data_IF_974900727620
#
_entry.id   IF_974900727620
#
_cell.length_a   1.000
_cell.length_b   1.000
_cell.length_c   1.000
_cell.angle_alpha   90.00
_cell.angle_beta   90.00
_cell.angle_gamma   90.00
#
_symmetry.space_group_name_H-M   'P 1'
#
loop_
_entity.id
_entity.type
_entity.pdbx_description
1 polymer ?
#
# COMPACT_ATOMS: atom_id res chain seq x y z
N UNK A 1 -17.92 64.41 70.88
CA UNK A 1 -19.11 63.27 70.72
C UNK A 1 -20.32 64.08 69.84
N UNK A 2 -20.29 62.60 68.98
CA UNK A 2 -20.66 62.34 67.66
C UNK A 2 -20.57 63.01 66.53
N UNK A 3 -19.68 62.63 65.26
CA UNK A 3 -20.70 61.49 64.43
C UNK A 3 -21.65 62.35 63.33
N UNK A 4 -20.71 62.84 62.31
CA UNK A 4 -20.99 62.39 60.92
C UNK A 4 -22.23 62.77 60.65
N UNK A 5 -23.04 62.63 58.95
CA UNK A 5 -22.25 62.64 57.68
C UNK A 5 -23.47 63.54 56.77
N UNK A 6 -22.62 63.91 55.69
CA UNK A 6 -23.77 63.07 54.62
C UNK A 6 -22.28 64.04 53.61
N UNK A 7 -22.36 63.51 52.00
CA UNK A 7 -21.49 63.81 51.09
C UNK A 7 -22.37 63.77 50.16
N UNK A 8 -22.40 64.89 48.73
CA UNK A 8 -22.69 64.98 47.46
C UNK A 8 -21.48 66.00 46.31
N UNK A 9 -21.03 64.97 45.74
CA UNK A 9 -20.90 65.99 44.52
C UNK A 9 -19.78 65.25 43.88
N UNK A 10 -19.59 64.32 42.62
CA UNK A 10 -18.95 64.02 41.36
C UNK A 10 -17.52 63.59 41.72
N UNK A 11 -17.58 62.56 40.64
CA UNK A 11 -16.68 61.28 40.68
C UNK A 11 -16.18 61.26 39.31
N UNK A 12 -14.90 61.79 38.50
CA UNK A 12 -14.62 61.55 37.27
C UNK A 12 -14.29 59.68 36.98
N UNK A 13 -14.89 59.45 35.98
CA UNK A 13 -14.77 58.01 35.82
C UNK A 13 -14.05 57.65 33.92
N UNK A 14 -12.63 57.02 33.95
CA UNK A 14 -11.75 56.60 32.52
C UNK A 14 -12.69 55.38 32.43
N UNK A 15 -12.60 55.28 30.86
CA UNK A 15 -12.78 53.89 30.41
C UNK A 15 -11.97 53.60 29.81
N UNK A 16 -11.01 52.75 29.75
CA UNK A 16 -10.48 52.16 29.16
C UNK A 16 -10.86 51.50 27.93
N UNK A 17 -10.05 51.60 26.71
CA UNK A 17 -10.54 50.49 25.72
C UNK A 17 -9.75 49.71 25.16
N UNK A 18 -10.78 48.38 25.17
CA UNK A 18 -10.11 47.01 25.39
C UNK A 18 -11.39 46.41 24.06
N UNK A 19 -11.18 46.43 22.54
CA UNK A 19 -11.58 45.88 21.51
C UNK A 19 -10.35 45.27 20.53
N UNK A 20 -10.52 44.35 20.06
CA UNK A 20 -11.19 42.93 20.38
C UNK A 20 -10.30 41.52 19.76
N UNK A 21 -9.57 40.83 19.70
CA UNK A 21 -8.52 40.15 19.11
C UNK A 21 -9.82 38.73 18.61
N UNK A 22 -9.72 38.70 17.33
CA UNK A 22 -10.65 37.63 17.00
C UNK A 22 -9.92 36.58 17.00
N UNK A 23 -9.73 35.75 17.56
CA UNK A 23 -9.36 34.12 17.83
C UNK A 23 -10.22 33.80 16.01
N UNK A 24 -9.46 33.79 15.28
CA UNK A 24 -10.58 32.67 14.26
C UNK A 24 -9.77 30.74 15.21
N UNK A 25 -11.05 30.54 15.40
CA UNK A 25 -10.57 28.80 15.43
C UNK A 25 -11.12 28.29 14.61
N UNK A 26 -9.37 27.85 13.75
CA UNK A 26 -9.97 26.74 12.61
C UNK A 26 -10.50 25.79 12.83
N UNK A 27 -11.52 25.28 12.58
CA UNK A 27 -12.31 23.78 12.97
C UNK A 27 -11.16 22.88 12.62
N UNK A 28 -10.34 22.08 13.45
CA UNK A 28 -9.50 21.63 13.49
C UNK A 28 -10.37 19.89 12.89
N UNK A 29 -10.72 19.59 11.82
CA UNK A 29 -11.22 18.76 10.96
C UNK A 29 -10.79 17.46 11.82
N UNK A 30 -11.87 16.73 12.75
CA UNK A 30 -11.63 15.69 13.56
C UNK A 30 -10.22 14.61 12.43
N UNK A 31 -8.92 14.53 12.91
CA UNK A 31 -8.33 13.53 12.09
C UNK A 31 -8.81 12.23 12.53
N UNK A 32 -9.67 11.89 11.51
CA UNK A 32 -9.97 10.34 10.87
C UNK A 32 -8.93 9.07 11.47
N UNK A 33 -9.14 8.71 12.56
CA UNK A 33 -8.41 7.19 12.67
C UNK A 33 -8.81 6.41 11.18
N UNK A 34 -7.15 6.20 10.57
CA UNK A 34 -6.94 5.05 9.46
C UNK A 34 -7.18 3.65 10.32
N UNK A 35 -7.78 2.71 9.73
CA UNK A 35 -7.25 1.54 9.93
C UNK A 35 -6.50 0.75 8.62
N UNK A 36 -5.59 -0.11 9.33
CA UNK A 36 -4.86 -0.99 8.35
C UNK A 36 -5.29 -2.01 8.71
N UNK A 37 -4.79 -2.97 7.89
CA UNK A 37 -5.32 -5.01 7.55
C UNK A 37 -4.01 -5.06 7.07
N UNK A 38 -3.12 -6.64 7.65
CA UNK A 38 -2.05 -6.76 7.01
C UNK A 38 -2.48 -8.37 7.17
N UNK A 39 -1.99 -8.98 6.10
CA UNK A 39 -2.28 -10.29 5.89
C UNK A 39 -0.59 -11.16 6.60
N UNK A 40 -1.29 -11.88 7.45
CA UNK A 40 -0.18 -13.28 7.87
C UNK A 40 -0.23 -14.60 7.24
N UNK A 41 0.44 -14.44 7.01
CA UNK A 41 0.97 -15.50 5.68
C UNK A 41 0.85 -16.95 6.07
N UNK A 42 1.49 -16.96 7.57
CA UNK A 42 1.94 -18.13 7.78
C UNK A 42 1.09 -18.57 9.06
N UNK A 43 0.41 -17.57 9.47
CA UNK A 43 -0.39 -17.65 11.14
C UNK A 43 -2.10 -17.63 10.23
N UNK A 44 -2.24 -17.67 9.31
CA UNK A 44 -3.18 -17.63 8.36
C UNK A 44 -4.58 -16.79 9.30
N UNK A 45 -4.36 -15.28 9.74
CA UNK A 45 -4.77 -14.38 9.61
C UNK A 45 -4.84 -13.24 9.03
N UNK A 46 -5.58 -12.26 9.60
CA UNK A 46 -5.29 -10.69 9.17
C UNK A 46 -4.83 -9.97 10.61
N UNK A 47 -4.51 -8.81 10.67
CA UNK A 47 -4.05 -7.76 11.85
C UNK A 47 -4.82 -6.65 11.43
N UNK A 48 -5.58 -6.17 12.10
CA UNK A 48 -6.41 -4.81 12.26
C UNK A 48 -5.51 -3.89 13.55
N UNK A 49 -4.71 -2.95 12.85
CA UNK A 49 -3.91 -1.94 13.46
C UNK A 49 -4.85 -0.56 13.05
N UNK A 50 -5.19 0.33 14.54
CA UNK A 50 -5.06 1.66 14.94
C UNK A 50 -3.88 2.63 14.14
N UNK A 51 -4.30 3.46 13.45
CA UNK A 51 -3.02 4.15 12.94
C UNK A 51 -3.12 5.55 14.08
N UNK A 52 -4.22 5.79 15.03
CA UNK A 52 -3.79 6.41 16.19
C UNK A 52 -2.80 5.95 17.34
N UNK A 53 -3.78 4.97 17.91
CA UNK A 53 -2.57 3.97 18.86
C UNK A 53 -1.38 3.34 18.71
N UNK A 54 -1.29 2.89 17.63
CA UNK A 54 -0.46 1.68 16.59
C UNK A 54 -0.60 0.31 17.46
N UNK A 55 -1.87 -0.23 17.70
CA UNK A 55 -2.29 -0.94 18.11
C UNK A 55 -2.59 -2.09 17.35
N UNK A 56 -2.52 -3.48 16.97
CA UNK A 56 -3.22 -4.15 16.78
C UNK A 56 -4.39 -4.20 17.51
N UNK A 57 -5.68 -4.20 16.93
CA UNK A 57 -6.97 -4.03 17.71
C UNK A 57 -7.75 -5.55 17.95
N UNK A 58 -7.75 -5.91 16.62
CA UNK A 58 -8.59 -7.29 16.25
C UNK A 58 -7.24 -8.34 15.46
N UNK A 59 -7.44 -9.61 15.74
CA UNK A 59 -6.72 -10.55 14.40
C UNK A 59 -7.82 -11.32 13.77
N UNK A 60 -8.25 -11.35 12.98
CA UNK A 60 -9.10 -12.14 12.08
C UNK A 60 -8.86 -13.38 11.05
N UNK A 61 -9.21 -14.10 11.85
CA UNK A 61 -9.10 -16.01 11.06
C UNK A 61 -9.29 -15.87 9.72
N UNK A 62 -8.41 -16.05 8.37
CA UNK A 62 -8.98 -16.43 7.27
C UNK A 62 -8.56 -17.81 7.11
N UNK A 63 -8.37 -17.50 5.68
CA UNK A 63 -8.30 -19.00 4.68
C UNK A 63 -6.90 -19.10 4.82
N UNK A 64 -5.92 -20.20 4.38
CA UNK A 64 -4.79 -21.15 4.37
C UNK A 64 -3.86 -19.50 3.19
N UNK A 65 -2.52 -19.24 3.86
CA UNK A 65 -1.37 -18.00 3.17
C UNK A 65 -2.35 -17.28 2.91
N UNK A 66 -2.08 -16.65 3.79
CA UNK A 66 -3.19 -14.83 3.28
C UNK A 66 -2.10 -14.17 2.80
N UNK A 67 -2.49 -13.67 1.17
CA UNK A 67 -0.96 -12.61 0.90
C UNK A 67 -1.60 -11.38 0.06
N UNK A 68 -2.34 -11.24 -1.30
CA UNK A 68 -2.78 -10.24 -1.24
C UNK A 68 -4.03 -9.23 -0.88
N UNK A 69 -3.99 -8.43 -0.86
CA UNK A 69 -5.13 -7.67 0.28
C UNK A 69 -5.12 -6.09 0.18
N UNK A 70 -6.62 -5.88 -0.34
CA UNK A 70 -7.08 -4.31 -0.57
C UNK A 70 -8.41 -4.10 -0.01
N UNK A 71 -8.49 -2.82 0.04
CA UNK A 71 -10.04 -2.44 0.27
C UNK A 71 -10.98 -2.22 -1.10
N UNK A 72 -12.16 -2.53 -0.45
CA UNK A 72 -12.53 -2.43 -1.84
C UNK A 72 -13.11 -0.59 -1.54
N UNK A 73 -13.29 -0.04 -3.13
CA UNK A 73 -13.59 1.02 -3.29
C UNK A 73 -14.18 1.94 -2.81
N UNK A 74 -15.29 1.17 -2.23
CA UNK A 74 -16.50 1.65 -1.10
C UNK A 74 -16.27 1.68 0.25
N UNK A 75 -14.70 1.19 0.40
CA UNK A 75 -14.18 1.00 2.18
C UNK A 75 -15.00 0.15 2.81
N UNK A 76 -15.77 -0.99 2.34
CA UNK A 76 -17.11 -1.25 3.29
C UNK A 76 -16.02 -2.93 3.34
N UNK A 77 -15.19 -3.24 2.56
CA UNK A 77 -14.64 -4.40 3.10
C UNK A 77 -13.52 -4.63 2.37
N UNK A 78 -12.71 -5.55 2.85
CA UNK A 78 -11.01 -5.94 2.62
C UNK A 78 -10.90 -7.09 2.23
N UNK A 79 -10.87 -6.83 0.73
CA UNK A 79 -10.54 -8.38 0.11
C UNK A 79 -9.10 -8.77 0.59
N UNK A 80 -8.99 -10.35 -0.04
CA UNK A 80 -7.52 -10.87 1.00
C UNK A 80 -7.49 -12.37 0.13
N UNK A 81 -6.31 -12.43 -0.95
CA UNK A 81 -6.15 -13.48 -1.70
C UNK A 81 -5.23 -14.92 -0.35
N UNK A 82 -6.08 -15.77 -0.84
CA UNK A 82 -6.09 -17.44 0.31
C UNK A 82 -5.11 -18.21 -0.73
N UNK A 83 -4.11 -18.01 -0.91
CA UNK A 83 -3.52 -18.95 -1.60
C UNK A 83 -3.79 -20.30 -1.99
N UNK A 84 -3.72 -21.32 -0.57
CA UNK A 84 -3.69 -22.78 -0.59
C UNK A 84 -5.32 -23.17 -0.80
N UNK A 85 -6.16 -22.07 -0.47
CA UNK A 85 -7.85 -21.83 -0.77
C UNK A 85 -8.51 -21.51 -2.26
N UNK A 86 -7.31 -21.20 -3.12
CA UNK A 86 -7.67 -20.64 -4.46
C UNK A 86 -8.94 -19.89 -4.22
N UNK A 87 -9.02 -19.46 -3.24
CA UNK A 87 -9.91 -18.24 -3.26
C UNK A 87 -9.28 -16.74 -2.82
N UNK A 88 -10.23 -15.83 -3.00
CA UNK A 88 -10.53 -14.59 -2.48
C UNK A 88 -11.22 -14.27 -0.91
N UNK A 89 -11.17 -14.20 0.14
CA UNK A 89 -11.89 -14.24 1.14
C UNK A 89 -12.65 -12.52 1.13
N UNK A 90 -13.52 -11.94 1.78
CA UNK A 90 -13.94 -10.99 1.92
C UNK A 90 -14.79 -10.89 3.61
N UNK A 91 -13.53 -9.40 4.01
CA UNK A 91 -13.93 -9.28 5.08
C UNK A 91 -14.96 -8.21 5.23
N UNK A 92 -16.07 -7.84 6.14
CA UNK A 92 -16.75 -6.86 6.22
C UNK A 92 -15.69 -5.74 7.46
N UNK A 93 -15.97 -4.88 6.95
CA UNK A 93 -15.22 -3.98 7.64
C UNK A 93 -15.41 -3.50 9.18
N UNK A 94 -16.75 -3.33 9.30
CA UNK A 94 -17.51 -2.46 10.54
C UNK A 94 -17.44 -4.29 11.66
N UNK A 95 -17.78 -5.10 10.72
CA UNK A 95 -18.52 -6.68 12.04
C UNK A 95 -16.43 -7.06 12.01
N UNK A 96 -15.38 -6.63 11.37
CA UNK A 96 -14.19 -7.76 11.28
C UNK A 96 -14.18 -8.67 11.31
N UNK A 97 -15.11 -9.15 10.48
CA UNK A 97 -14.90 -10.71 10.31
C UNK A 97 -14.91 -11.05 8.84
N UNK A 98 -14.70 -12.00 8.72
CA UNK A 98 -15.35 -12.98 7.17
C UNK A 98 -16.43 -13.06 7.04
N UNK A 99 -16.96 -12.66 6.04
CA UNK A 99 -18.91 -12.83 5.62
C UNK A 99 -18.85 -13.54 4.69
N UNK A 100 -17.59 -13.72 3.16
CA UNK A 100 -17.47 -13.88 1.66
C UNK A 100 -16.60 -14.41 1.33
N UNK A 101 -17.00 -15.25 0.69
CA UNK A 101 -15.84 -15.34 -0.94
C UNK A 101 -16.29 -15.30 -2.49
N UNK A 102 -14.86 -15.16 -2.73
CA UNK A 102 -15.32 -14.82 -4.67
C UNK A 102 -14.17 -15.87 -5.29
N UNK A 103 -14.83 -16.59 -6.00
CA UNK A 103 -13.88 -17.36 -6.68
C UNK A 103 -12.57 -17.14 -7.26
N UNK A 104 -11.26 -17.76 -7.67
CA UNK A 104 -10.04 -17.42 -7.84
C UNK A 104 -9.68 -18.40 -8.37
N UNK A 105 -8.63 -18.53 -10.00
CA UNK A 105 -7.56 -19.82 -10.41
C UNK A 105 -7.06 -20.00 -9.17
N UNK A 106 -6.20 -21.57 -9.20
CA UNK A 106 -5.12 -21.43 -8.09
C UNK A 106 -3.90 -20.97 -7.67
N UNK A 107 -3.99 -20.82 -6.53
CA UNK A 107 -2.54 -20.16 -5.65
C UNK A 107 -2.66 -18.33 -6.16
N UNK A 108 -3.59 -17.71 -5.91
CA UNK A 108 -3.83 -16.52 -5.55
C UNK A 108 -3.06 -15.55 -4.99
N UNK A 109 -2.28 -14.70 -5.78
CA UNK A 109 -1.01 -14.36 -5.27
C UNK A 109 -1.94 -12.50 -5.33
N UNK A 110 -1.43 -11.44 -5.70
CA UNK A 110 -1.38 -9.89 -5.79
C UNK A 110 -3.03 -10.16 -6.94
N UNK A 111 -3.98 -9.17 -6.61
CA UNK A 111 -4.45 -8.61 -7.72
C UNK A 111 -4.49 -6.96 -7.76
N UNK A 112 -5.38 -6.65 -8.79
CA UNK A 112 -5.78 -5.14 -8.87
C UNK A 112 -7.34 -5.11 -9.29
N UNK A 113 -8.07 -4.38 -8.06
CA UNK A 113 -9.54 -4.02 -8.50
C UNK A 113 -9.99 -2.64 -9.74
N UNK A 114 -10.34 -3.31 -10.46
CA UNK A 114 -10.57 -1.78 -11.32
C UNK A 114 -11.09 -0.18 -10.51
N UNK A 115 -11.47 0.72 -11.21
CA UNK A 115 -11.49 2.09 -10.42
C UNK A 115 -12.91 1.93 -10.22
N UNK A 116 -13.93 1.31 -10.92
CA UNK A 116 -15.53 1.07 -10.21
C UNK A 116 -15.84 0.32 -8.83
N UNK A 117 -14.55 -0.71 -8.85
CA UNK A 117 -14.76 -1.65 -8.04
C UNK A 117 -15.59 -2.89 -8.48
N UNK A 118 -15.69 -3.15 -9.32
CA UNK A 118 -16.61 -4.02 -9.87
C UNK A 118 -15.78 -5.28 -10.60
N UNK A 119 -14.59 -5.64 -11.14
CA UNK A 119 -13.30 -6.33 -11.90
C UNK A 119 -12.43 -6.26 -11.22
N UNK A 120 -12.33 -7.39 -10.24
CA UNK A 120 -10.75 -7.79 -10.06
C UNK A 120 -10.04 -8.85 -10.95
N UNK A 121 -9.05 -8.48 -11.22
CA UNK A 121 -7.84 -9.25 -11.65
C UNK A 121 -6.98 -10.17 -11.17
N UNK A 122 -7.12 -11.08 -11.24
CA UNK A 122 -6.03 -11.72 -9.64
C UNK A 122 -4.92 -12.68 -10.31
N UNK A 123 -3.58 -12.33 -10.27
CA UNK A 123 -2.89 -13.37 -10.42
C UNK A 123 -2.57 -14.83 -10.04
N UNK A 124 -2.62 -15.91 -10.78
CA UNK A 124 -2.50 -17.63 -10.43
C UNK A 124 -1.37 -18.05 -10.35
N UNK A 125 -0.50 -18.14 -9.64
CA UNK A 125 0.62 -18.47 -9.42
C UNK A 125 0.74 -19.67 -10.13
N UNK A 126 0.16 -20.62 -9.82
CA UNK A 126 0.42 -22.19 -10.41
C UNK A 126 0.29 -22.82 -11.78
N UNK A 127 -1.52 -21.71 -12.03
CA UNK A 127 -1.88 -21.87 -13.75
C UNK A 127 -1.00 -21.02 -14.91
N UNK A 128 -0.14 -20.05 -14.52
CA UNK A 128 0.16 -19.03 -15.47
C UNK A 128 -1.04 -17.76 -15.90
N UNK A 129 -2.14 -17.52 -14.75
CA UNK A 129 -3.15 -17.37 -15.38
C UNK A 129 -3.41 -15.58 -14.47
N UNK A 130 -4.14 -15.06 -15.59
CA UNK A 130 -5.03 -13.91 -14.72
C UNK A 130 -5.87 -14.09 -14.51
N UNK A 131 -6.87 -14.18 -13.75
CA UNK A 131 -8.35 -14.47 -13.42
C UNK A 131 -9.20 -13.24 -13.14
N UNK A 132 -10.38 -13.07 -14.10
CA UNK A 132 -10.70 -12.04 -14.41
C UNK A 132 -12.49 -12.43 -13.31
N UNK A 133 -12.37 -11.25 -12.30
CA UNK A 133 -13.84 -12.35 -11.27
C UNK A 133 -15.04 -10.90 -11.52
N UNK A 134 -15.96 -11.00 -11.87
CA UNK A 134 -16.92 -9.86 -11.58
C UNK A 134 -17.06 -9.84 -10.13
N UNK A 135 -16.93 -8.63 -9.48
CA UNK A 135 -17.30 -8.88 -7.78
C UNK A 135 -18.94 -8.54 -7.27
N UNK A 136 -19.65 -8.03 -8.41
CA UNK A 136 -21.50 -7.83 -8.05
C UNK A 136 -21.66 -9.66 -8.73
N UNK A 137 -21.26 -10.12 -8.98
CA UNK A 137 -22.15 -11.48 -9.86
C UNK A 137 -21.32 -12.83 -8.90
N UNK A 138 -19.67 -11.81 -8.38
CA UNK A 138 -18.97 -13.31 -7.39
C UNK A 138 -18.33 -14.36 -8.58
N UNK A 139 -18.51 -14.09 -9.61
CA UNK A 139 -18.29 -15.13 -11.17
C UNK A 139 -17.01 -14.72 -11.86
N UNK A 140 -15.93 -15.84 -12.05
CA UNK A 140 -15.23 -15.78 -13.18
C UNK A 140 -15.56 -15.47 -14.45
N UNK A 141 -15.22 -14.80 -14.74
CA UNK A 141 -15.64 -14.17 -16.34
C UNK A 141 -14.88 -14.39 -17.20
N UNK A 142 -13.11 -15.43 -17.11
CA UNK A 142 -12.38 -15.44 -17.96
C UNK A 142 -11.19 -15.82 -17.26
N UNK A 143 -10.21 -15.61 -18.28
CA UNK A 143 -8.35 -15.82 -17.40
C UNK A 143 -8.12 -15.31 -18.89
N UNK A 144 -7.14 -14.92 -18.50
CA UNK A 144 -5.78 -14.46 -19.84
C UNK A 144 -4.60 -15.33 -19.45
N UNK A 145 -3.67 -16.09 -20.70
CA UNK A 145 -2.87 -16.89 -20.00
C UNK A 145 -1.49 -15.76 -20.21
N UNK A 146 -0.93 -15.62 -19.20
CA UNK A 146 0.72 -15.06 -18.84
C UNK A 146 1.98 -16.04 -19.18
N UNK A 147 2.61 -14.93 -18.29
CA UNK A 147 4.44 -15.90 -18.47
C UNK A 147 4.08 -16.58 -16.93
N UNK A 148 5.08 -17.70 -16.57
CA UNK A 148 5.11 -18.58 -15.80
C UNK A 148 5.43 -17.61 -14.78
N UNK A 149 4.54 -18.12 -13.23
CA UNK A 149 4.54 -17.88 -11.42
C UNK A 149 4.36 -16.32 -12.07
N UNK A 150 2.85 -16.02 -11.90
CA UNK A 150 2.23 -14.48 -12.46
C UNK A 150 2.37 -14.39 -10.70
N UNK A 151 2.63 -13.17 -10.39
CA UNK A 151 2.53 -12.67 -8.99
C UNK A 151 2.24 -11.36 -9.17
N UNK A 152 2.66 -9.95 -9.40
CA UNK A 152 2.70 -8.92 -9.48
C UNK A 152 1.04 -8.35 -10.27
N UNK A 153 0.49 -7.41 -9.80
CA UNK A 153 -0.41 -6.81 -10.65
C UNK A 153 -1.03 -5.51 -10.14
N UNK A 154 -0.65 -4.55 -11.09
CA UNK A 154 -1.15 -3.34 -11.01
C UNK A 154 -1.90 -2.96 -12.36
N UNK A 155 -3.25 -1.83 -12.06
CA UNK A 155 -3.78 -0.71 -13.32
C UNK A 155 -3.23 0.45 -13.46
N UNK A 156 -2.93 0.94 -14.77
CA UNK A 156 -2.90 2.27 -15.01
C UNK A 156 -3.78 3.17 -14.21
N UNK A 157 -3.42 4.09 -13.99
CA UNK A 157 -4.67 5.38 -13.35
C UNK A 157 -6.01 5.64 -14.37
N UNK A 158 -5.85 5.67 -15.86
CA UNK A 158 -6.98 5.79 -16.20
C UNK A 158 -7.20 4.36 -16.41
N UNK A 159 -7.58 3.45 -16.36
CA UNK A 159 -7.42 1.78 -16.15
C UNK A 159 -7.70 0.94 -17.10
N UNK A 160 -7.12 1.71 -17.79
CA UNK A 160 -6.76 0.92 -19.56
C UNK A 160 -5.90 -0.39 -19.57
N UNK A 161 -4.81 0.17 -19.06
CA UNK A 161 -3.63 -1.26 -19.11
C UNK A 161 -3.56 -2.02 -17.67
N UNK A 162 -3.69 -2.98 -17.39
CA UNK A 162 -3.12 -3.82 -16.37
C UNK A 162 -1.68 -4.23 -16.77
N UNK A 163 -0.75 -4.15 -15.88
CA UNK A 163 -0.01 -5.14 -15.54
C UNK A 163 0.06 -6.04 -14.94
N UNK A 164 0.66 -7.37 -15.36
CA UNK A 164 1.16 -8.57 -14.74
C UNK A 164 2.79 -8.74 -14.78
N UNK A 165 3.26 -9.05 -13.57
CA UNK A 165 4.62 -9.64 -13.20
C UNK A 165 4.54 -11.26 -13.16
N UNK A 166 5.58 -11.88 -13.98
CA UNK A 166 5.82 -13.02 -14.24
C UNK A 166 7.15 -13.63 -13.60
N UNK A 167 7.34 -14.28 -12.68
CA UNK A 167 8.15 -14.49 -12.16
C UNK A 167 9.82 -14.89 -12.88
N UNK A 168 9.03 -16.15 -13.06
CA UNK A 168 10.18 -17.28 -13.80
C UNK A 168 10.73 -16.54 -15.30
N UNK A 169 9.60 -15.97 -15.75
CA UNK A 169 9.72 -15.68 -17.67
C UNK A 169 10.30 -14.09 -17.22
N UNK A 170 10.74 -13.83 -16.54
CA UNK A 170 11.22 -12.47 -16.08
C UNK A 170 10.68 -10.84 -16.87
N UNK A 171 8.83 -11.48 -17.39
CA UNK A 171 8.45 -10.09 -17.42
C UNK A 171 7.06 -9.55 -17.23
N UNK A 172 7.15 -8.45 -18.01
CA UNK A 172 5.86 -7.31 -17.17
C UNK A 172 4.91 -7.83 -18.43
N UNK A 173 3.77 -7.80 -18.49
CA UNK A 173 2.64 -8.59 -19.40
C UNK A 173 1.56 -7.06 -19.17
N UNK A 174 1.87 -6.13 -20.28
CA UNK A 174 0.68 -5.43 -20.49
C UNK A 174 -0.15 -5.54 -20.78
N UNK A 175 -1.65 -5.70 -20.26
CA UNK A 175 -2.62 -6.40 -20.64
C UNK A 175 -3.89 -5.20 -20.68
N UNK A 176 -4.58 -5.13 -22.05
CA UNK A 176 -5.75 -3.90 -22.27
C UNK A 176 -6.79 -4.52 -21.55
N UNK A 177 -7.31 -3.81 -20.91
CA UNK A 177 -8.70 -4.41 -19.87
C UNK A 177 -10.29 -4.57 -20.77
N UNK A 178 -9.99 -3.84 -21.36
CA UNK A 178 -11.02 -3.53 -22.26
C UNK A 178 -11.81 -5.17 -23.49
N UNK A 179 -10.08 -5.44 -24.04
CA UNK A 179 -10.20 -6.72 -24.43
C UNK A 179 -9.75 -7.74 -24.26
N UNK A 180 -9.01 -7.54 -22.89
CA UNK A 180 -8.50 -8.74 -21.81
C UNK A 180 -7.34 -9.52 -22.95
N UNK A 181 -6.65 -8.82 -23.27
CA UNK A 181 -5.57 -9.17 -24.40
C UNK A 181 -4.06 -9.01 -24.27
N UNK A 182 -2.85 -9.34 -24.21
CA UNK A 182 -2.11 -9.03 -23.86
C UNK A 182 -1.72 -8.34 -25.17
N UNK A 183 -1.16 -7.26 -25.18
CA UNK A 183 -0.61 -5.93 -25.38
C UNK A 183 0.34 -5.84 -25.71
N UNK A 184 1.43 -6.35 -24.92
CA UNK A 184 3.22 -6.31 -24.69
C UNK A 184 3.64 -7.33 -24.06
N UNK A 185 4.60 -7.72 -24.33
CA UNK A 185 5.43 -7.93 -23.11
C UNK A 185 6.98 -7.42 -23.01
N UNK A 186 7.02 -7.20 -21.87
CA UNK A 186 8.28 -6.14 -21.91
C UNK A 186 9.22 -6.97 -20.62
N UNK A 187 10.61 -7.60 -21.13
CA UNK A 187 11.67 -8.12 -20.32
C UNK A 187 12.21 -7.27 -19.30
N UNK A 188 11.88 -7.86 -17.68
CA UNK A 188 12.19 -7.06 -17.23
C UNK A 188 13.85 -7.83 -16.69
N UNK A 189 14.26 -7.30 -15.73
CA UNK A 189 15.58 -8.08 -15.04
C UNK A 189 14.53 -9.78 -13.46
N UNK A 190 15.94 -10.40 -14.03
CA UNK A 190 15.79 -11.82 -12.09
C UNK A 190 14.55 -11.54 -11.80
N UNK A 191 12.72 -12.33 -11.50
CA UNK A 191 12.15 -12.51 -10.80
C UNK A 191 11.34 -11.47 -10.24
N UNK A 192 10.22 -10.90 -11.41
CA UNK A 192 9.65 -9.40 -10.48
C UNK A 192 8.56 -9.71 -10.04
N UNK A 193 8.76 -8.88 -9.32
CA UNK A 193 7.57 -9.51 -7.81
C UNK A 193 6.04 -8.54 -8.39
N UNK A 194 6.63 -6.78 -8.11
CA UNK A 194 5.53 -5.85 -7.72
C UNK A 194 5.69 -5.16 -8.83
N UNK A 195 4.48 -4.20 -9.49
CA UNK A 195 4.57 -3.51 -10.39
C UNK A 195 4.02 -1.76 -9.99
N UNK A 196 3.86 -0.66 -9.92
CA UNK A 196 3.56 0.44 -9.36
C UNK A 196 3.52 1.35 -10.52
N UNK A 197 2.14 2.10 -11.09
CA UNK A 197 2.40 3.35 -11.90
C UNK A 197 2.56 4.55 -10.84
N UNK A 198 3.30 5.60 -11.63
CA UNK A 198 3.40 6.80 -11.34
C UNK A 198 1.72 7.35 -11.68
N UNK A 199 1.26 7.81 -10.30
CA UNK A 199 -0.48 8.76 -10.93
C UNK A 199 -0.34 9.53 -11.85
N UNK A 200 0.23 10.28 -13.02
CA UNK A 200 0.54 10.57 -13.73
C UNK A 200 0.26 9.85 -15.25
N UNK A 201 0.80 8.56 -14.80
CA UNK A 201 0.81 7.92 -15.78
C UNK A 201 1.70 7.46 -16.93
N UNK A 202 2.96 8.54 -16.04
CA UNK A 202 4.17 8.94 -17.02
C UNK A 202 5.24 7.50 -16.87
N UNK A 203 5.07 6.78 -15.68
CA UNK A 203 5.85 5.54 -15.71
C UNK A 203 5.25 4.31 -15.09
N UNK A 204 6.01 3.42 -15.06
CA UNK A 204 5.76 2.34 -14.94
C UNK A 204 6.55 1.55 -13.76
N UNK A 205 7.11 1.21 -12.42
CA UNK A 205 8.02 0.82 -12.09
C UNK A 205 7.76 -0.60 -11.66
N UNK A 206 8.67 -1.71 -12.54
CA UNK A 206 8.76 -3.10 -12.08
C UNK A 206 9.87 -3.29 -10.96
N UNK A 207 9.41 -4.22 -9.84
CA UNK A 207 10.57 -4.71 -8.65
C UNK A 207 10.86 -5.89 -9.87
N UNK A 208 12.37 -6.46 -9.18
CA UNK A 208 13.07 -7.91 -9.75
C UNK A 208 13.97 -8.03 -8.77
N UNK A 209 13.23 -8.78 -7.86
CA UNK A 209 14.21 -9.60 -6.72
C UNK A 209 15.20 -10.12 -7.21
N UNK A 210 15.56 -10.83 -7.31
CA UNK A 210 16.83 -11.62 -7.67
C UNK A 210 17.60 -10.89 -8.87
N UNK A 211 16.94 -9.92 -9.55
CA UNK A 211 17.85 -9.01 -10.22
C UNK A 211 18.45 -8.07 -9.84
N UNK A 212 18.00 -8.04 -8.25
CA UNK A 212 18.57 -6.60 -7.50
C UNK A 212 18.20 -5.06 -8.25
N UNK A 213 17.02 -5.22 -8.71
CA UNK A 213 16.64 -3.82 -9.60
C UNK A 213 15.14 -3.42 -9.49
N UNK A 214 14.92 -1.96 -9.93
CA UNK A 214 13.95 -1.97 -10.32
C UNK A 214 13.75 -0.81 -11.43
N UNK A 215 12.84 -1.91 -12.87
CA UNK A 215 12.66 -1.23 -14.39
C UNK A 215 11.87 -0.27 -14.27
N UNK A 216 12.04 0.99 -14.76
CA UNK A 216 11.30 1.62 -15.21
C UNK A 216 10.62 1.51 -16.48
N UNK A 217 9.32 1.93 -16.85
CA UNK A 217 9.03 1.56 -18.02
C UNK A 217 7.98 2.76 -18.20
N UNK A 218 8.01 3.18 -19.85
CA UNK A 218 7.59 4.17 -20.16
C UNK A 218 5.91 3.35 -20.77
N UNK A 219 5.01 3.52 -20.00
CA UNK A 219 3.65 2.64 -20.43
C UNK A 219 3.41 2.78 -22.06
N UNK A 220 3.39 4.28 -22.39
CA UNK A 220 3.05 4.34 -24.20
C UNK A 220 3.72 3.52 -25.24
N UNK A 221 5.03 3.62 -24.74
CA UNK A 221 6.05 2.88 -25.76
C UNK A 221 6.24 1.24 -25.37
N UNK A 222 6.19 0.91 -24.08
CA UNK A 222 6.47 -0.38 -23.30
C UNK A 222 8.01 -0.64 -23.52
N UNK A 223 8.84 0.31 -23.13
CA UNK A 223 10.17 0.08 -23.19
C UNK A 223 10.50 0.44 -22.17
N UNK A 224 11.78 -0.20 -21.61
CA UNK A 224 12.08 0.43 -20.04
C UNK A 224 13.22 1.31 -20.39
N UNK A 225 13.02 2.29 -19.68
CA UNK A 225 13.91 3.55 -19.75
C UNK A 225 15.40 3.85 -18.94
N UNK A 226 15.12 3.53 -18.10
CA UNK A 226 15.95 3.51 -16.61
C UNK A 226 16.01 1.83 -16.04
N UNK A 227 16.85 1.63 -15.48
CA UNK A 227 17.20 0.55 -14.12
C UNK A 227 17.65 1.43 -13.33
N UNK A 228 16.77 1.10 -11.81
CA UNK A 228 17.14 1.43 -10.37
C UNK A 228 18.15 0.83 -9.84
N UNK A 229 19.44 0.70 -9.85
CA UNK A 229 20.17 -0.33 -8.64
C UNK A 229 20.22 0.57 -7.05
N UNK A 230 20.30 -0.36 -6.09
CA UNK A 230 20.66 -0.27 -4.91
C UNK A 230 22.23 -0.61 -4.21
N UNK A 231 22.50 0.25 -3.47
CA UNK A 231 24.17 0.06 -2.91
C UNK A 231 23.84 0.56 -1.85
N UNK A 232 23.89 -0.37 -0.78
CA UNK A 232 24.35 0.01 0.76
C UNK A 232 25.68 -1.03 1.81
N UNK A 233 25.91 0.38 1.94
CA UNK A 233 27.26 -0.34 2.60
C UNK A 233 27.40 -1.36 3.84
N UNK A 234 28.52 -2.18 2.99
CA UNK A 234 28.55 -3.55 3.55
C UNK A 234 27.83 -4.92 3.32
N UNK A 235 26.76 -4.52 3.08
CA UNK A 235 25.66 -5.44 2.23
C UNK A 235 26.70 -5.96 0.45
N UNK A 236 26.31 -7.55 0.49
CA UNK A 236 26.69 -7.77 -0.88
C UNK A 236 25.30 -7.40 -1.53
N UNK A 237 25.39 -7.35 -2.99
CA UNK A 237 24.25 -6.63 -4.25
C UNK A 237 23.00 -8.11 -4.18
N UNK A 238 23.53 -9.48 -3.92
CA UNK A 238 22.77 -10.54 -3.41
C UNK A 238 21.53 -10.34 -2.32
N UNK A 239 22.02 -9.86 -1.55
CA UNK A 239 21.51 -9.47 -0.54
C UNK A 239 19.98 -8.26 -0.70
N UNK A 240 20.32 -7.69 -1.49
CA UNK A 240 19.66 -6.17 -2.21
C UNK A 240 18.68 -6.18 -3.05
N UNK A 241 17.59 -6.93 -2.60
CA UNK A 241 16.08 -7.15 -3.60
C UNK A 241 15.51 -6.60 -3.43
N UNK A 242 14.85 -6.36 -4.57
CA UNK A 242 13.66 -5.11 -4.59
C UNK A 242 12.02 -5.60 -4.61
N UNK A 243 11.13 -5.42 -3.79
CA UNK A 243 10.12 -6.12 -3.82
C UNK A 243 8.55 -4.84 -3.82
N UNK A 244 8.11 -4.78 -2.70
CA UNK A 244 7.14 -3.57 -2.75
C UNK A 244 7.65 -2.36 -3.41
N UNK A 245 6.99 -1.74 -4.15
CA UNK A 245 7.29 -0.07 -4.43
C UNK A 245 6.15 0.68 -3.55
N UNK A 246 6.34 1.65 -2.97
CA UNK A 246 4.81 2.65 -2.91
C UNK A 246 5.15 4.12 -3.24
N UNK A 247 4.42 4.70 -4.09
CA UNK A 247 5.10 6.43 -4.40
C UNK A 247 3.75 7.24 -4.10
N UNK A 248 4.59 8.34 -3.46
CA UNK A 248 3.61 9.79 -3.16
C UNK A 248 2.67 10.42 -3.90
N UNK A 249 1.52 10.88 -3.61
CA UNK A 249 0.35 11.38 -4.36
C UNK A 249 1.46 12.30 -5.69
N UNK A 250 2.02 13.09 -5.46
CA UNK A 250 2.57 13.68 -5.60
C UNK A 250 3.93 13.65 -7.16
N UNK A 251 4.12 12.01 -6.94
CA UNK A 251 4.69 11.40 -7.77
C UNK A 251 6.53 12.14 -7.82
N UNK A 252 6.60 12.44 -6.75
CA UNK A 252 8.23 12.77 -6.02
C UNK A 252 8.98 11.91 -5.98
N UNK A 253 8.35 11.42 -4.40
CA UNK A 253 9.33 9.92 -3.90
C UNK A 253 8.18 8.88 -3.58
N UNK A 254 9.23 7.75 -4.21
CA UNK A 254 9.15 6.89 -4.54
C UNK A 254 9.92 6.01 -2.66
N UNK A 255 9.12 5.07 -2.48
CA UNK A 255 10.23 3.85 -1.39
C UNK A 255 9.67 2.79 -2.26
N UNK A 256 11.03 1.88 -1.94
CA UNK A 256 10.87 0.38 -2.17
C UNK A 256 11.49 -0.10 -1.26
N UNK A 257 10.94 -1.11 -0.94
CA UNK A 257 11.24 -2.70 -0.26
C UNK A 257 12.29 -3.26 -0.39
N UNK A 258 13.79 -3.30 0.48
CA UNK A 258 14.81 -4.49 -0.47
C UNK A 258 14.73 -5.49 1.25
N UNK A 259 13.91 -6.27 0.31
CA UNK A 259 13.66 -7.27 1.39
C UNK A 259 14.60 -8.36 2.58
N UNK A 260 15.64 -8.61 1.98
CA UNK A 260 17.06 -9.71 2.87
C UNK A 260 17.65 -8.21 3.21
N UNK A 261 17.38 -7.46 3.05
CA UNK A 261 18.82 -6.16 3.59
C UNK A 261 18.15 -5.51 4.71
N UNK A 262 17.03 -5.54 4.81
CA UNK A 262 15.78 -5.30 6.06
C UNK A 262 16.04 -3.71 6.01
N UNK A 263 15.69 -3.05 4.46
CA UNK A 263 15.82 -1.80 4.01
C UNK A 263 14.72 -1.06 3.46
N UNK A 264 14.21 0.00 3.51
CA UNK A 264 13.48 0.72 2.94
C UNK A 264 14.41 2.07 1.86
N UNK A 265 14.32 1.64 0.79
CA UNK A 265 15.16 2.92 0.22
C UNK A 265 14.21 3.75 -0.62
N UNK A 266 14.67 4.97 -0.50
CA UNK A 266 14.09 6.31 -0.78
C UNK A 266 14.63 6.86 -2.18
N UNK A 267 13.45 7.34 -2.97
CA UNK A 267 14.18 7.30 -4.15
C UNK A 267 13.31 8.36 -4.91
N UNK A 268 14.03 9.89 -5.22
CA UNK A 268 13.51 10.43 -5.51
C UNK A 268 12.99 9.86 -7.54
N UNK A 269 11.60 10.14 -7.77
CA UNK A 269 11.05 9.52 -8.37
C UNK A 269 11.67 10.43 -9.94
N UNK A 270 11.82 11.71 -9.78
CA UNK A 270 12.04 12.46 -10.79
C UNK A 270 13.26 12.07 -11.70
N UNK A 271 14.10 12.09 -10.87
CA UNK A 271 15.38 11.84 -11.25
C UNK A 271 16.46 10.77 -11.19
N UNK A 272 15.01 9.17 -10.40
CA UNK A 272 15.65 7.92 -10.19
C UNK A 272 16.62 7.58 -9.33
N UNK A 273 17.34 8.65 -8.29
CA UNK A 273 17.98 8.35 -7.51
C UNK A 273 17.75 8.02 -6.49
N UNK A 274 18.70 7.34 -5.50
CA UNK A 274 18.72 6.36 -4.67
C UNK A 274 18.71 7.73 -3.11
N UNK A 275 17.78 8.05 -2.34
CA UNK A 275 18.81 9.47 -1.29
C UNK A 275 18.81 8.78 -0.07
N UNK A 276 17.96 7.80 0.17
CA UNK A 276 18.26 7.14 1.89
C UNK A 276 17.89 5.94 1.82
N UNK A 277 18.96 5.12 2.48
CA UNK A 277 18.02 3.75 3.25
C UNK A 277 17.13 3.78 4.81
N UNK A 278 16.37 3.46 5.20
CA UNK A 278 15.66 3.12 6.17
C UNK A 278 15.97 2.00 6.87
N UNK A 279 16.48 1.25 7.65
CA UNK A 279 16.42 0.23 8.49
C UNK A 279 15.10 -0.04 8.72
N UNK A 280 14.39 -1.01 9.10
CA UNK A 280 12.85 -1.59 9.15
C UNK A 280 13.03 -3.12 9.56
N UNK A 281 12.27 -3.45 10.04
CA UNK A 281 12.30 -5.10 10.27
C UNK A 281 13.03 -6.22 9.46
N UNK A 282 13.12 -7.50 9.74
CA UNK A 282 13.58 -8.46 8.80
C UNK A 282 12.77 -8.42 8.25
N UNK A 283 13.08 -9.11 6.93
CA UNK A 283 12.44 -9.59 5.56
C UNK A 283 11.38 -8.71 5.32
N UNK A 284 11.83 -7.44 4.79
CA UNK A 284 10.18 -6.69 4.06
C UNK A 284 9.94 -6.88 3.13
N UNK A 285 8.39 -7.05 3.18
CA UNK A 285 7.94 -7.28 1.66
C UNK A 285 7.02 -5.88 1.00
N UNK A 286 6.21 -5.52 1.41
CA UNK A 286 4.78 -4.57 1.01
C UNK A 286 4.73 -3.42 2.05
N UNK A 287 4.21 -2.04 1.36
CA UNK A 287 3.71 -1.27 2.10
C UNK A 287 2.77 -0.34 1.42
N UNK A 288 1.93 0.33 2.72
CA UNK A 288 0.52 1.35 2.12
C UNK A 288 0.93 2.21 2.91
N UNK A 289 0.40 3.36 2.02
CA UNK A 289 0.30 5.08 3.10
C UNK A 289 -1.07 5.23 3.54
N UNK A 290 -0.53 5.81 4.87
CA UNK A 290 -1.80 6.53 4.93
C UNK A 290 -2.51 7.17 4.41
N UNK A 291 -3.80 7.31 4.16
CA UNK A 291 -5.07 8.14 3.31
C UNK A 291 -4.11 9.59 3.20
N UNK A 292 -3.54 9.95 3.97
CA UNK A 292 -3.06 11.63 4.28
C UNK A 292 -1.68 11.83 3.63
N UNK A 293 -1.27 10.51 3.28
CA UNK A 293 0.33 10.29 3.21
C UNK A 293 1.77 10.97 4.35
N UNK A 294 0.73 11.08 5.49
CA UNK A 294 2.03 11.19 7.33
C UNK A 294 2.86 10.46 7.19
N UNK A 295 1.94 8.99 6.85
CA UNK A 295 2.81 7.66 7.49
C UNK A 295 2.43 6.75 6.24
N UNK A 296 3.99 5.77 5.59
CA UNK A 296 3.77 4.58 4.94
C UNK A 296 4.11 3.83 6.24
N UNK A 297 3.50 2.36 6.02
CA UNK A 297 3.60 1.02 6.75
C UNK A 297 4.19 0.34 5.98
N UNK A 298 5.04 -0.96 6.50
CA UNK A 298 5.95 -1.80 5.58
C UNK A 298 5.90 -3.44 6.79
N UNK A 299 5.28 -4.38 6.15
CA UNK A 299 5.12 -5.61 6.69
C UNK A 299 7.08 -6.34 6.46
N UNK A 300 7.40 -6.96 7.69
CA UNK A 300 8.20 -7.63 7.55
C UNK A 300 8.27 -8.61 8.48
N UNK A 301 8.74 -9.98 7.19
CA UNK A 301 7.86 -10.99 7.32
C UNK A 301 8.43 -11.94 8.41
N UNK A 302 9.76 -11.42 8.34
CA UNK A 302 10.90 -12.46 9.61
C UNK A 302 10.85 -12.41 10.96
N UNK A 303 10.15 -10.62 11.03
CA UNK A 303 10.05 -10.21 12.20
C UNK A 303 8.98 -10.04 12.81
N UNK A 304 8.06 -10.49 11.93
CA UNK A 304 6.44 -10.37 12.15
C UNK A 304 6.15 -9.33 13.02
N UNK A 305 6.17 -8.13 12.22
CA UNK A 305 6.11 -6.71 12.63
C UNK A 305 5.55 -5.99 11.76
N UNK A 306 5.28 -5.14 11.64
CA UNK A 306 4.39 -3.70 10.66
C UNK A 306 5.56 -2.87 11.14
N UNK A 307 6.12 -2.07 10.25
CA UNK A 307 7.07 -0.81 10.76
C UNK A 307 6.60 0.50 9.88
N UNK A 308 6.54 1.68 10.93
CA UNK A 308 5.79 2.75 10.41
C UNK A 308 6.95 4.08 10.18
N UNK A 309 6.96 4.40 8.91
CA UNK A 309 7.87 5.34 8.71
C UNK A 309 6.98 7.01 8.41
N UNK A 310 7.22 7.85 9.42
CA UNK A 310 6.83 9.13 8.77
C UNK A 310 7.44 9.48 7.26
N UNK A 311 6.59 10.29 6.18
CA UNK A 311 6.70 10.07 5.06
C UNK A 311 7.81 11.53 4.67
N UNK A 312 7.43 12.56 5.66
CA UNK A 312 7.82 13.63 5.79
C UNK A 312 9.63 14.30 6.25
N UNK A 313 9.73 13.25 7.38
CA UNK A 313 11.04 12.96 8.40
C UNK A 313 11.61 11.59 7.64
N UNK A 314 11.14 10.81 6.65
CA UNK A 314 11.69 10.19 6.15
C UNK A 314 12.57 9.24 7.09
N UNK A 315 11.42 8.52 8.14
CA UNK A 315 12.13 8.00 9.64
C UNK A 315 11.04 7.07 9.82
N UNK A 316 11.69 5.87 9.91
CA UNK A 316 11.21 5.24 10.96
C UNK A 316 10.89 5.58 12.27
N UNK A 317 9.83 5.37 13.19
CA UNK A 317 9.19 6.14 14.19
C UNK A 317 8.39 4.97 15.15
N UNK A 318 8.12 3.60 14.70
CA UNK A 318 7.30 2.63 15.54
C UNK A 318 7.18 1.74 14.73
N UNK A 319 7.44 0.11 15.82
CA UNK A 319 7.20 -1.10 14.69
C UNK A 319 6.12 -1.51 16.02
N UNK A 320 5.10 -2.41 15.06
CA UNK A 320 4.06 -3.28 15.80
C UNK A 320 3.89 -4.35 15.68
N UNK A 321 4.01 -5.24 16.73
CA UNK A 321 3.53 -6.78 16.15
C UNK A 321 2.65 -7.30 15.99
N UNK A 322 2.43 -8.11 14.83
CA UNK A 322 1.63 -8.47 13.96
C UNK A 322 1.70 -10.47 14.24
N UNK A 323 0.54 -10.66 13.63
CA UNK A 323 0.89 -12.24 12.91
C UNK A 323 2.06 -12.99 12.69
N UNK A 324 2.20 -14.36 12.41
CA UNK A 324 3.61 -14.68 11.63
C UNK A 324 3.89 -14.78 10.52
N UNK A 325 4.48 -14.30 9.71
CA UNK A 325 4.77 -13.82 8.14
C UNK A 325 4.03 -12.74 7.36
N UNK A 326 3.99 -11.54 7.95
CA UNK A 326 3.13 -10.62 7.69
C UNK A 326 3.97 -10.18 6.17
N UNK A 327 2.67 -10.01 5.34
CA UNK A 327 3.77 -10.06 3.75
C UNK A 327 2.28 -9.02 2.62
N UNK A 328 1.19 -8.63 2.76
CA UNK A 328 0.48 -7.43 2.51
C UNK A 328 -0.13 -6.58 3.31
N UNK A 329 -0.43 -5.59 2.85
CA UNK A 329 -1.20 -4.49 3.80
C UNK A 329 -2.02 -3.53 3.05
N UNK A 330 -3.05 -3.08 3.23
CA UNK A 330 -4.36 -1.93 3.06
C UNK A 330 -4.66 -1.38 3.76
N UNK A 331 -4.46 0.21 3.31
CA UNK A 331 -5.26 0.96 4.77
C UNK A 331 -6.17 2.17 3.85
N UNK A 332 -7.31 1.91 5.03
CA UNK A 332 -8.37 3.27 4.41
C UNK A 332 -8.71 3.83 5.32
N UNK A 333 -9.78 4.84 5.29
CA UNK A 333 -10.07 5.41 6.38
C UNK A 333 -11.42 4.49 6.62
N UNK A 334 -11.95 4.40 7.86
CA UNK A 334 -13.30 3.36 8.18
C UNK A 334 -14.81 4.09 7.80
#
# INVERSE_FOLDING_TARGET
>A
MQVELKEDGLRIWRYCLFSGMAVWLAAATPASAFIAYVSNEKSNTVSVIDTNSWTVTKTIKVGQRPRGIEFTRDGKFVFVAVGDDDSIQVIDVAKQEVVDSLPSGPDPELFALDADGKILYVANENDNTVTIIDVEKRARLGEIQVGVEPEGMAISPDGKILINTSETTNMAHFIDTTTREIVANVLVDARPRYAEFKRDNSEVWVSSEIGGTVSVIDPAKREVTKKISFEIPGLRSEAIQPVGIGMTKDGKTAFVALGPANRVAVVDAVSHKVTKYLLVGQRVWHMAFTPDEKYLLTTNGVSNDVSVIDVAAQKVIKTIQVGELPWGMTIAQP
#
